data_IF_300749422060
#
_entry.id   IF_300749422060
#
_cell.length_a   1.000
_cell.length_b   1.000
_cell.length_c   1.000
_cell.angle_alpha   90.00
_cell.angle_beta   90.00
_cell.angle_gamma   90.00
#
_symmetry.space_group_name_H-M   'P 1'
#
loop_
_entity.id
_entity.type
_entity.pdbx_description
1 polymer ?
#
# COMPACT_ATOMS: atom_id res chain seq x y z
N UNK A 1 1.37 -18.25 3.79
CA UNK A 1 0.67 -17.33 2.90
C UNK A 1 0.15 -16.22 4.03
N UNK A 2 0.61 -15.08 3.80
CA UNK A 2 -0.28 -14.12 4.58
C UNK A 2 -1.54 -13.23 4.22
N UNK A 3 -1.74 -13.10 3.01
CA UNK A 3 -3.01 -12.65 2.57
C UNK A 3 -2.92 -13.08 1.22
N UNK A 4 -4.63 -13.88 1.12
CA UNK A 4 -4.98 -14.74 0.40
C UNK A 4 -6.19 -14.21 -0.25
N UNK A 5 -6.71 -13.94 -1.54
CA UNK A 5 -7.61 -12.98 -2.25
C UNK A 5 -8.20 -14.55 -2.97
N UNK A 6 -9.43 -15.07 -3.12
CA UNK A 6 -10.20 -15.71 -4.22
C UNK A 6 -11.63 -15.11 -4.36
N UNK A 7 -11.36 -15.29 -5.82
CA UNK A 7 -12.79 -15.08 -6.54
C UNK A 7 -13.45 -13.78 -6.21
N UNK A 8 -12.16 -12.34 -5.76
CA UNK A 8 -12.73 -11.27 -5.42
C UNK A 8 -13.56 -10.51 -6.58
N UNK A 9 -14.93 -10.76 -6.17
CA UNK A 9 -15.78 -9.48 -7.01
C UNK A 9 -16.43 -8.30 -6.76
N UNK A 10 -16.58 -7.39 -7.19
CA UNK A 10 -16.42 -5.56 -6.42
C UNK A 10 -17.57 -5.42 -7.56
N UNK A 11 -18.58 -5.26 -6.70
CA UNK A 11 -20.33 -4.57 -7.73
C UNK A 11 -20.35 -3.65 -7.12
N UNK A 12 -20.62 -2.45 -8.02
CA UNK A 12 -21.65 -1.21 -7.42
C UNK A 12 -23.22 -1.50 -7.31
N UNK A 13 -23.93 -0.89 -6.24
CA UNK A 13 -25.48 -1.33 -6.08
C UNK A 13 -25.85 -0.91 -7.21
N UNK A 14 -25.72 -0.54 -8.34
CA UNK A 14 -25.57 0.64 -9.60
C UNK A 14 -26.17 -0.37 -10.38
N UNK A 15 -24.98 -2.05 -10.34
CA UNK A 15 -25.05 -2.92 -11.01
C UNK A 15 -23.60 -3.06 -12.29
N UNK A 16 -23.42 -1.78 -11.58
CA UNK A 16 -21.65 -1.97 -12.42
C UNK A 16 -20.54 -2.89 -11.86
N UNK A 17 -19.87 -3.84 -12.60
CA UNK A 17 -18.58 -4.38 -12.41
C UNK A 17 -17.56 -3.94 -11.90
N UNK A 18 -17.00 -3.08 -11.20
CA UNK A 18 -15.63 -2.84 -10.90
C UNK A 18 -14.65 -3.36 -10.57
N UNK A 19 -14.43 -4.88 -10.58
CA UNK A 19 -13.76 -5.70 -10.10
C UNK A 19 -14.13 -7.01 -10.61
N UNK A 20 -13.76 -8.04 -11.19
CA UNK A 20 -14.62 -9.46 -11.45
C UNK A 20 -13.83 -10.28 -11.13
N UNK A 21 -13.55 -11.43 -10.44
CA UNK A 21 -12.97 -13.12 -9.99
C UNK A 21 -11.19 -12.41 -10.23
N UNK A 22 -11.01 -11.89 -9.04
CA UNK A 22 -9.97 -11.53 -8.85
C UNK A 22 -9.23 -12.69 -7.81
N UNK A 23 -7.91 -12.89 -8.14
CA UNK A 23 -7.69 -14.53 -7.15
C UNK A 23 -5.83 -13.88 -7.11
N UNK A 24 -5.42 -13.52 -5.93
CA UNK A 24 -4.05 -13.16 -5.61
C UNK A 24 -3.78 -13.88 -4.03
N UNK A 25 -1.92 -14.45 -4.02
CA UNK A 25 -1.95 -14.94 -2.83
C UNK A 25 -0.09 -13.60 -2.96
N UNK A 26 0.08 -12.77 -1.30
CA UNK A 26 1.01 -12.83 -1.56
C UNK A 26 1.49 -13.67 0.32
N UNK A 27 3.19 -13.34 0.40
CA UNK A 27 3.71 -14.73 1.50
C UNK A 27 5.07 -13.60 2.50
N UNK A 28 5.01 -13.70 3.23
CA UNK A 28 6.25 -12.74 4.18
C UNK A 28 7.07 -12.46 3.25
N UNK A 29 7.56 -11.39 3.28
CA UNK A 29 9.12 -11.52 2.67
C UNK A 29 8.94 -10.88 0.91
N UNK A 30 7.61 -10.74 0.08
CA UNK A 30 7.43 -11.03 -0.71
C UNK A 30 6.42 -9.18 -1.07
N UNK A 31 6.74 -8.49 -2.63
CA UNK A 31 6.43 -7.43 -3.02
C UNK A 31 5.75 -8.09 -4.07
N UNK A 32 4.49 -8.08 -4.37
CA UNK A 32 3.41 -8.21 -5.17
C UNK A 32 3.08 -6.75 -5.79
N UNK A 33 3.32 -6.43 -7.13
CA UNK A 33 2.50 -5.54 -7.53
C UNK A 33 1.35 -5.52 -8.12
N UNK A 34 0.35 -4.53 -8.07
CA UNK A 34 -0.88 -4.69 -9.22
C UNK A 34 -0.69 -3.41 -10.06
N UNK A 35 -0.18 -3.79 -11.54
CA UNK A 35 0.00 -2.92 -12.38
C UNK A 35 -1.44 -2.49 -13.47
N UNK A 36 -1.42 -1.54 -13.85
CA UNK A 36 -3.08 -1.27 -14.64
C UNK A 36 -2.99 0.84 -15.09
N UNK A 37 -3.91 0.62 -16.06
CA UNK A 37 -4.15 1.96 -16.35
C UNK A 37 -4.79 2.62 -15.03
N UNK A 38 -5.28 4.16 -15.50
CA UNK A 38 -6.24 4.13 -14.30
C UNK A 38 -7.61 4.29 -14.31
N UNK A 39 -8.22 3.71 -13.60
CA UNK A 39 -9.89 3.15 -13.81
C UNK A 39 -9.40 1.84 -13.67
N UNK A 40 -8.76 0.92 -13.91
CA UNK A 40 -8.47 -0.46 -14.00
C UNK A 40 -8.70 -1.18 -12.95
N UNK A 41 -9.76 -0.21 -12.07
CA UNK A 41 -10.43 -0.95 -10.34
C UNK A 41 -9.10 -1.54 -9.31
N UNK A 42 -7.73 -0.78 -9.55
CA UNK A 42 -6.87 -1.31 -8.68
C UNK A 42 -6.63 -0.79 -7.35
N UNK A 43 -7.16 0.16 -7.36
CA UNK A 43 -6.95 0.82 -5.89
C UNK A 43 -8.70 0.32 -5.05
N UNK A 44 -9.89 -0.02 -6.32
CA UNK A 44 -11.34 -0.48 -5.70
C UNK A 44 -10.67 -1.81 -5.01
N UNK A 45 -9.68 -2.94 -5.70
CA UNK A 45 -9.30 -3.87 -5.03
C UNK A 45 -8.75 -3.81 -3.67
N UNK A 46 -7.50 -2.81 -3.41
CA UNK A 46 -6.96 -2.53 -2.22
C UNK A 46 -7.94 -2.32 -1.15
N UNK A 47 -9.05 -1.34 -1.64
CA UNK A 47 -9.72 -1.13 -0.55
C UNK A 47 -10.84 -2.15 -0.41
N UNK A 48 -10.92 -2.93 -0.87
CA UNK A 48 -11.80 -4.04 -0.70
C UNK A 48 -11.10 -5.46 0.48
N UNK A 49 -9.47 -5.21 -0.25
CA UNK A 49 -9.14 -5.97 0.89
C UNK A 49 -8.72 -5.41 2.57
N UNK A 50 -8.80 -4.05 2.52
CA UNK A 50 -8.59 -2.81 3.92
C UNK A 50 -10.14 -2.84 4.34
N UNK A 51 -11.21 -3.23 3.98
CA UNK A 51 -12.55 -3.10 4.58
C UNK A 51 -13.01 -1.69 3.90
N UNK A 52 -12.42 -0.55 3.10
CA UNK A 52 -12.34 0.47 3.11
C UNK A 52 -13.57 1.01 2.04
N UNK A 53 -13.98 0.04 1.56
CA UNK A 53 -15.41 0.22 0.85
C UNK A 53 -16.48 0.88 1.30
N UNK A 54 -17.36 1.64 0.66
CA UNK A 54 -18.41 2.59 1.35
C UNK A 54 -19.18 0.94 1.19
N UNK A 55 -21.01 1.42 2.10
CA UNK A 55 -21.92 0.48 1.64
C UNK A 55 -22.28 0.86 0.41
N UNK A 56 -22.09 1.31 -0.53
CA UNK A 56 -22.43 1.58 -1.88
C UNK A 56 -21.54 0.16 -2.82
N UNK A 57 -21.10 -0.40 -2.34
CA UNK A 57 -20.31 -1.67 -3.09
C UNK A 57 -20.86 -2.90 -2.56
N UNK A 58 -20.95 -4.13 -2.85
CA UNK A 58 -21.31 -5.14 -3.09
C UNK A 58 -19.98 -5.80 -3.17
N UNK A 59 -19.71 -6.75 -2.72
CA UNK A 59 -18.02 -7.60 -2.36
C UNK A 59 -18.58 -9.00 -2.33
N UNK A 60 -18.21 -9.83 -2.91
CA UNK A 60 -18.20 -11.31 -3.00
C UNK A 60 -16.76 -11.88 -3.27
N UNK A 61 -16.64 -13.31 -2.85
CA UNK A 61 -15.23 -13.97 -2.75
C UNK A 61 -14.64 -14.04 -1.55
N UNK A 62 -13.47 -13.92 -1.33
CA UNK A 62 -12.99 -14.30 -0.01
C UNK A 62 -12.01 -13.16 0.05
N UNK A 63 -11.30 -12.96 1.60
CA UNK A 63 -10.35 -12.31 1.62
C UNK A 63 -9.64 -12.54 2.63
N UNK A 64 -8.37 -13.85 2.75
CA UNK A 64 -7.86 -14.66 4.12
C UNK A 64 -6.95 -13.86 4.10
N UNK A 65 -7.03 -13.92 5.41
CA UNK A 65 -5.55 -12.97 6.36
C UNK A 65 -5.61 -14.58 7.41
N UNK A 66 -4.28 -14.80 6.90
CA UNK A 66 -3.27 -15.92 7.89
C UNK A 66 -4.36 -17.03 8.22
N UNK A 67 -5.40 -17.33 7.06
CA UNK A 67 -6.85 -18.13 6.85
C UNK A 67 -7.93 -17.72 7.14
N UNK A 68 -8.13 -16.47 8.25
CA UNK A 68 -9.40 -15.81 8.84
C UNK A 68 -9.78 -14.92 7.72
N UNK A 69 -11.13 -15.27 7.27
CA UNK A 69 -12.06 -14.30 6.07
C UNK A 69 -12.31 -13.33 6.69
N UNK A 70 -12.05 -12.00 5.90
CA UNK A 70 -11.82 -10.57 7.00
C UNK A 70 -12.79 -9.85 6.32
N UNK A 71 -13.95 -10.60 5.55
CA UNK A 71 -14.68 -10.03 4.79
C UNK A 71 -16.36 -10.52 5.76
N UNK A 72 -15.75 -11.30 6.68
CA UNK A 72 -16.66 -11.81 7.63
C UNK A 72 -16.44 -12.06 8.98
N UNK A 73 -15.80 -11.09 9.07
CA UNK A 73 -15.22 -10.76 10.77
C UNK A 73 -15.87 -9.90 11.12
N UNK A 74 -15.84 -9.77 12.61
CA UNK A 74 -16.62 -8.49 13.08
C UNK A 74 -15.89 -6.99 13.25
N UNK A 75 -16.48 -6.50 13.40
CA UNK A 75 -15.81 -4.87 13.39
C UNK A 75 -15.02 -4.17 14.13
N UNK A 76 -15.11 -5.35 15.65
CA UNK A 76 -13.91 -5.69 16.34
C UNK A 76 -12.70 -5.86 15.97
N UNK A 77 -12.88 -7.08 15.50
CA UNK A 77 -11.89 -7.76 15.06
C UNK A 77 -11.17 -7.10 13.90
N UNK A 78 -11.67 -6.34 12.46
CA UNK A 78 -10.85 -5.63 11.84
C UNK A 78 -10.19 -4.38 12.48
N UNK A 79 -10.88 -3.71 13.67
CA UNK A 79 -10.40 -3.07 13.74
C UNK A 79 -8.84 -3.17 14.40
N UNK A 80 -8.81 -4.70 15.24
CA UNK A 80 -7.53 -5.37 16.13
C UNK A 80 -6.26 -5.53 14.71
N UNK A 81 -6.81 -5.60 13.44
CA UNK A 81 -6.23 -6.12 12.39
C UNK A 81 -5.31 -5.14 11.48
N UNK A 82 -6.55 -4.00 11.28
CA UNK A 82 -6.34 -2.81 10.23
C UNK A 82 -5.26 -1.69 11.50
N UNK A 83 -4.28 -1.02 10.63
CA UNK A 83 -3.64 -0.26 11.39
C UNK A 83 -2.56 -0.91 11.96
N UNK A 84 -2.67 -2.08 12.62
CA UNK A 84 -1.93 -2.59 13.57
C UNK A 84 -0.92 -3.95 12.71
N UNK A 85 -1.66 -4.81 12.06
CA UNK A 85 -1.10 -6.39 11.30
C UNK A 85 -0.84 -5.95 9.80
N UNK A 86 -2.22 -5.34 9.51
CA UNK A 86 -2.44 -4.30 7.90
C UNK A 86 -2.42 -2.97 8.07
N UNK A 87 -1.54 -2.72 7.48
CA UNK A 87 -1.37 -1.33 6.79
C UNK A 87 -1.56 -0.71 5.85
N UNK A 88 -2.54 0.36 5.64
CA UNK A 88 -2.73 0.94 4.38
C UNK A 88 -2.13 2.57 4.26
N UNK A 89 -1.02 2.90 2.97
CA UNK A 89 -0.15 4.13 2.50
C UNK A 89 -1.24 4.63 0.99
N UNK A 90 -1.52 5.40 1.39
CA UNK A 90 -2.86 6.40 0.69
C UNK A 90 -1.83 7.10 -0.80
N UNK A 91 -2.52 7.39 -1.54
CA UNK A 91 -2.15 8.14 -2.55
C UNK A 91 -1.79 9.36 -2.53
N UNK A 92 -2.59 10.30 -1.80
CA UNK A 92 -1.94 11.55 -1.06
C UNK A 92 -1.56 11.70 -0.02
N UNK A 93 -0.59 12.07 0.59
CA UNK A 93 0.05 12.13 1.86
C UNK A 93 -0.87 13.53 2.63
N UNK A 94 -0.98 14.57 1.57
CA UNK A 94 -1.75 15.71 2.48
C UNK A 94 -3.38 15.03 3.06
N UNK A 95 -4.26 14.23 1.98
CA UNK A 95 -4.99 13.61 2.57
C UNK A 95 -4.90 12.73 4.12
N UNK A 96 -4.03 12.55 4.53
CA UNK A 96 -3.74 11.46 5.14
C UNK A 96 -3.53 12.14 6.99
N UNK A 97 -3.38 13.60 6.90
CA UNK A 97 -2.64 13.99 8.21
C UNK A 97 -4.38 15.32 8.36
N UNK A 98 -4.43 15.58 9.84
CA UNK A 98 -5.31 16.52 9.93
C UNK A 98 -4.43 17.69 9.95
N UNK A 99 -5.07 18.53 9.28
CA UNK A 99 -3.70 20.02 9.04
C UNK A 99 -4.17 20.78 10.56
N UNK A 100 -4.63 20.90 11.35
CA UNK A 100 -4.74 21.19 12.24
C UNK A 100 -3.91 20.48 13.76
N UNK A 101 -3.38 19.79 13.64
CA UNK A 101 -2.48 18.60 14.12
C UNK A 101 -1.10 18.43 13.81
N UNK A 102 0.03 19.02 15.09
CA UNK A 102 0.88 18.87 14.59
C UNK A 102 1.41 16.70 14.21
N UNK A 103 2.69 16.90 13.76
CA UNK A 103 2.76 15.87 13.08
C UNK A 103 3.46 14.44 14.02
N UNK A 104 3.89 15.60 15.39
CA UNK A 104 4.66 14.25 16.66
C UNK A 104 2.76 14.03 16.87
N UNK A 105 2.20 14.07 17.18
CA UNK A 105 1.00 14.03 17.93
C UNK A 105 -0.12 13.26 17.49
N UNK A 106 -0.22 13.24 15.93
CA UNK A 106 -0.36 12.40 15.12
C UNK A 106 0.29 11.39 15.30
N UNK A 107 1.43 10.96 14.81
CA UNK A 107 2.33 9.91 15.57
C UNK A 107 1.72 8.96 16.45
N UNK A 108 2.11 9.80 17.68
CA UNK A 108 1.70 9.35 18.70
C UNK A 108 0.34 8.80 19.65
N UNK A 109 -0.76 9.29 18.67
CA UNK A 109 -1.96 8.94 18.63
C UNK A 109 -1.99 7.54 17.39
N UNK A 110 -1.26 7.44 16.38
CA UNK A 110 -1.44 6.47 15.36
C UNK A 110 -0.87 4.97 16.80
N UNK A 111 0.46 5.80 17.31
CA UNK A 111 0.89 4.55 18.79
C UNK A 111 0.35 3.71 19.57
N UNK A 112 -0.82 4.78 20.14
CA UNK A 112 -1.18 4.05 21.08
C UNK A 112 -2.25 3.99 21.02
N UNK A 113 -3.09 4.34 19.85
CA UNK A 113 -4.89 3.41 19.69
C UNK A 113 -4.12 1.83 19.65
N UNK A 114 -3.03 1.49 19.04
CA UNK A 114 -2.35 0.04 18.69
C UNK A 114 -2.05 -0.67 20.45
N UNK A 115 -1.18 0.30 20.85
CA UNK A 115 -0.82 0.31 21.96
C UNK A 115 -0.18 1.12 23.41
N UNK A 116 -1.98 1.06 23.71
CA UNK A 116 -2.35 1.91 24.87
C UNK A 116 -1.18 2.08 25.90
N UNK A 117 -0.54 0.86 26.71
CA UNK A 117 0.05 0.40 27.54
C UNK A 117 2.21 0.93 27.29
N UNK A 118 2.35 1.44 25.58
CA UNK A 118 3.57 2.00 25.64
C UNK A 118 3.76 3.28 26.30
N UNK A 119 5.41 3.12 27.07
CA UNK A 119 5.72 4.36 28.08
C UNK A 119 5.64 5.66 26.84
N UNK A 120 6.10 6.49 26.95
CA UNK A 120 6.75 7.65 26.83
C UNK A 120 7.95 7.41 25.72
N UNK A 121 8.65 7.30 26.61
CA UNK A 121 10.34 7.11 26.22
C UNK A 121 10.34 5.85 25.35
N UNK A 122 9.88 4.86 25.21
CA UNK A 122 9.40 4.02 24.61
C UNK A 122 9.08 4.49 22.82
N UNK A 123 7.69 5.49 23.07
CA UNK A 123 7.04 5.55 22.00
C UNK A 123 8.13 6.50 21.36
N UNK A 124 9.08 7.63 21.93
CA UNK A 124 9.75 8.64 21.68
C UNK A 124 10.75 7.96 20.57
N UNK A 125 10.92 6.94 21.53
CA UNK A 125 12.38 5.71 20.72
C UNK A 125 11.84 5.70 19.58
N UNK A 126 10.85 4.83 19.50
CA UNK A 126 9.87 3.87 18.37
C UNK A 126 9.81 5.09 17.71
N UNK A 127 9.19 6.51 17.73
CA UNK A 127 9.06 7.55 16.75
C UNK A 127 10.31 7.86 15.62
N UNK A 128 11.39 8.07 16.67
CA UNK A 128 12.55 8.74 16.75
C UNK A 128 13.03 7.62 15.28
N UNK A 129 13.28 6.51 15.65
CA UNK A 129 14.28 5.36 15.31
C UNK A 129 13.36 5.52 14.07
N UNK A 130 12.09 5.07 13.37
CA UNK A 130 11.34 4.94 12.10
C UNK A 130 11.57 6.02 11.41
N UNK A 131 11.08 7.36 11.94
CA UNK A 131 11.82 8.69 11.07
C UNK A 131 12.82 8.89 10.20
N UNK A 132 13.56 8.08 11.44
CA UNK A 132 15.46 8.44 10.85
C UNK A 132 15.56 6.81 9.79
N UNK A 133 15.01 6.11 9.98
CA UNK A 133 15.24 5.05 9.01
C UNK A 133 14.59 5.39 7.38
N UNK A 134 13.81 6.15 7.67
CA UNK A 134 12.75 6.98 6.36
C UNK A 134 13.71 8.15 5.87
N UNK A 135 15.12 8.30 6.43
CA UNK A 135 15.71 9.55 6.26
C UNK A 135 15.56 11.19 6.24
N UNK A 136 14.94 11.11 7.73
CA UNK A 136 13.83 12.13 8.54
C UNK A 136 14.43 12.70 9.11
N UNK A 137 15.80 12.88 9.57
CA UNK A 137 16.87 13.21 10.43
C UNK A 137 16.61 14.36 11.25
N UNK A 138 16.14 15.84 11.11
CA UNK A 138 15.52 16.73 11.82
C UNK A 138 14.09 16.73 12.52
N UNK A 139 14.18 15.87 13.85
CA UNK A 139 13.19 14.79 14.37
C UNK A 139 12.36 16.45 14.81
N UNK A 140 13.18 17.05 15.82
CA UNK A 140 13.01 18.26 16.48
C UNK A 140 11.72 19.37 15.67
N UNK A 141 12.22 19.63 14.38
CA UNK A 141 11.42 20.88 13.68
C UNK A 141 10.75 19.44 13.21
N UNK A 142 10.30 18.82 12.27
CA UNK A 142 9.21 17.70 12.11
C UNK A 142 8.19 17.40 12.91
N UNK A 143 8.16 16.84 14.09
CA UNK A 143 7.46 16.36 15.08
C UNK A 143 6.48 17.80 15.44
N UNK A 144 6.95 19.20 15.45
CA UNK A 144 6.61 20.33 16.16
C UNK A 144 5.71 21.04 14.49
N UNK A 145 6.28 20.65 13.44
CA UNK A 145 5.71 20.92 12.28
C UNK A 145 4.08 20.56 12.39
N UNK A 146 3.23 21.61 11.60
CA UNK A 146 1.87 21.01 10.68
C UNK A 146 2.56 20.37 9.37
N UNK A 147 1.11 19.66 8.75
CA UNK A 147 1.38 18.78 7.61
C UNK A 147 1.83 20.41 6.32
N UNK A 148 0.87 21.04 6.38
CA UNK A 148 1.01 22.40 5.27
C UNK A 148 2.53 23.18 5.50
N UNK A 149 3.62 23.08 6.41
CA UNK A 149 4.88 23.32 6.52
C UNK A 149 5.90 22.68 6.26
N UNK A 150 5.57 21.37 5.96
CA UNK A 150 6.41 20.22 5.24
C UNK A 150 6.15 20.19 3.81
N UNK A 151 7.21 19.27 2.87
CA UNK A 151 7.45 18.63 1.78
C UNK A 151 6.21 17.61 1.27
N UNK A 152 5.97 17.43 0.57
CA UNK A 152 4.98 16.51 -0.44
C UNK A 152 5.66 14.74 0.15
N UNK A 153 7.29 14.71 -0.42
CA UNK A 153 7.99 14.25 -0.07
C UNK A 153 8.29 13.88 1.62
N UNK A 154 8.66 14.57 2.60
CA UNK A 154 8.36 14.64 3.70
C UNK A 154 7.02 14.00 4.14
N UNK A 155 6.20 14.43 3.69
CA UNK A 155 4.69 14.02 4.30
C UNK A 155 4.20 12.51 3.63
N UNK A 156 4.96 12.40 2.02
CA UNK A 156 4.67 10.97 2.21
C UNK A 156 5.64 9.52 3.18
N UNK A 157 7.34 10.20 3.32
CA UNK A 157 7.89 9.29 4.52
C UNK A 157 7.24 9.61 5.84
N UNK A 158 7.14 10.67 5.95
CA UNK A 158 5.97 10.27 7.43
C UNK A 158 4.70 9.47 7.81
N UNK A 159 3.82 9.78 6.59
CA UNK A 159 2.57 8.40 6.58
C UNK A 159 3.28 7.11 6.35
N UNK A 160 4.43 6.86 5.54
CA UNK A 160 5.09 5.21 5.73
C UNK A 160 5.79 5.27 7.15
N UNK A 161 6.30 6.44 7.82
CA UNK A 161 6.42 6.18 9.49
C UNK A 161 5.16 5.60 9.91
N UNK A 162 4.08 6.35 9.98
CA UNK A 162 3.10 6.04 10.31
C UNK A 162 2.42 4.72 10.57
N UNK A 163 2.42 3.78 9.48
CA UNK A 163 1.76 2.62 9.06
C UNK A 163 2.97 1.43 9.70
N UNK A 164 4.37 2.31 9.61
CA UNK A 164 5.52 1.32 10.12
C UNK A 164 5.86 1.12 11.84
N UNK A 165 5.21 2.15 11.92
CA UNK A 165 5.54 2.24 13.82
C UNK A 165 4.63 0.91 14.44
N UNK A 166 3.71 0.75 14.11
CA UNK A 166 2.99 -0.60 14.69
C UNK A 166 3.68 -2.02 13.88
N UNK A 167 4.40 -1.85 13.56
CA UNK A 167 5.81 -2.84 12.85
C UNK A 167 4.33 -3.89 11.75
N UNK A 168 3.59 -3.63 11.04
CA UNK A 168 2.62 -4.36 10.60
C UNK A 168 3.46 -5.80 9.94
N UNK A 169 2.39 -7.00 9.30
CA UNK A 169 3.15 -7.82 8.61
C UNK A 169 2.86 -7.46 6.99
N UNK A 170 1.82 -6.58 6.85
CA UNK A 170 1.32 -6.52 5.31
C UNK A 170 1.08 -5.12 5.74
N UNK A 171 2.04 -4.61 4.65
CA UNK A 171 1.92 -3.12 4.02
C UNK A 171 1.32 -2.90 2.82
N UNK A 172 0.43 -2.53 2.51
CA UNK A 172 -1.04 -1.75 1.35
C UNK A 172 -0.30 -0.61 0.81
N UNK A 173 0.48 -0.67 -0.21
CA UNK A 173 0.86 0.53 -0.77
C UNK A 173 -0.18 1.41 -2.03
N UNK A 174 -0.63 1.97 -1.87
CA UNK A 174 -1.42 2.23 -3.39
C UNK A 174 -1.36 4.09 -4.14
N UNK A 175 -0.43 3.59 -5.07
CA UNK A 175 0.57 4.41 -5.77
C UNK A 175 0.88 5.69 -4.64
N UNK A 176 1.81 4.94 -3.69
CA UNK A 176 2.58 5.54 -2.95
C UNK A 176 3.92 6.50 -3.66
N UNK A 177 4.16 6.25 -4.76
CA UNK A 177 5.27 6.78 -5.48
C UNK A 177 4.70 7.66 -6.36
N UNK A 178 3.16 8.53 -6.46
CA UNK A 178 3.09 9.21 -7.45
C UNK A 178 2.99 10.82 -7.33
N UNK A 179 3.77 10.96 -6.24
CA UNK A 179 3.70 12.50 -5.70
C UNK A 179 5.22 12.95 -5.32
N UNK A 180 5.92 11.98 -5.38
CA UNK A 180 7.43 12.15 -5.16
C UNK A 180 8.25 12.36 -6.68
N UNK A 181 9.26 12.69 -6.54
CA UNK A 181 9.98 12.88 -7.65
C UNK A 181 10.72 11.86 -7.83
N UNK A 182 11.62 11.72 -9.11
CA UNK A 182 12.05 10.38 -9.67
C UNK A 182 13.20 9.93 -8.45
N UNK A 183 13.99 10.77 -8.18
CA UNK A 183 15.15 10.20 -7.08
C UNK A 183 14.66 9.99 -5.92
N UNK A 184 13.52 10.45 -5.60
CA UNK A 184 13.17 10.06 -4.37
C UNK A 184 12.03 8.99 -4.17
N UNK A 185 11.77 8.98 -5.69
CA UNK A 185 11.25 7.59 -5.69
C UNK A 185 11.79 6.14 -5.66
N UNK A 186 12.85 6.40 -5.91
CA UNK A 186 13.73 5.45 -6.52
C UNK A 186 14.68 4.68 -4.99
N UNK A 187 14.91 5.85 -3.77
CA UNK A 187 14.84 5.73 -2.37
C UNK A 187 13.61 5.09 -1.90
N UNK A 188 12.84 5.21 -2.22
CA UNK A 188 11.20 4.85 -1.43
C UNK A 188 10.80 3.59 -1.70
N UNK A 189 11.62 3.15 -3.24
CA UNK A 189 11.18 1.82 -3.68
C UNK A 189 12.14 0.85 -2.83
N UNK A 190 13.38 1.01 -2.77
CA UNK A 190 14.46 0.75 -2.23
C UNK A 190 14.33 0.61 -1.07
N UNK A 191 13.32 1.59 -0.06
CA UNK A 191 12.96 1.36 1.39
C UNK A 191 12.62 0.07 1.46
N UNK A 192 11.08 0.26 0.77
CA UNK A 192 10.08 -0.95 0.61
C UNK A 192 10.48 -2.46 0.69
N UNK A 193 11.49 -1.81 -0.64
CA UNK A 193 12.70 -3.59 -0.70
C UNK A 193 13.42 -3.75 0.30
N UNK A 194 13.39 -3.51 1.55
CA UNK A 194 14.21 -3.26 2.69
C UNK A 194 13.24 -3.94 3.69
N UNK A 195 12.19 -3.38 3.71
CA UNK A 195 11.06 -4.04 4.62
C UNK A 195 10.74 -5.28 4.40
N UNK A 196 10.60 -5.47 3.12
CA UNK A 196 10.33 -6.28 2.61
C UNK A 196 11.45 -7.83 2.66
N UNK A 197 12.23 -7.27 2.36
CA UNK A 197 13.86 -8.78 2.91
C UNK A 197 13.76 -9.02 4.76
N UNK A 198 12.95 -8.09 5.65
CA UNK A 198 12.87 -7.76 7.01
C UNK A 198 11.87 -8.86 7.15
N UNK A 199 11.11 -9.14 6.03
CA UNK A 199 9.66 -10.50 5.85
C UNK A 199 8.56 -9.55 5.80
N UNK A 200 8.24 -8.64 5.42
CA UNK A 200 6.93 -7.67 5.48
C UNK A 200 6.77 -8.30 4.14
N UNK A 201 4.87 -8.34 4.21
CA UNK A 201 4.79 -8.58 2.67
C UNK A 201 4.47 -7.29 2.05
N UNK A 202 4.43 -6.89 1.25
CA UNK A 202 4.16 -5.46 0.14
C UNK A 202 3.37 -5.66 -1.15
N UNK A 203 2.05 -5.48 -0.63
CA UNK A 203 1.18 -5.33 -1.90
C UNK A 203 1.12 -3.99 -2.23
N UNK A 204 1.96 -3.78 -3.46
CA UNK A 204 2.23 -2.39 -4.22
C UNK A 204 1.49 -2.40 -5.21
N UNK A 205 0.28 -0.72 -5.02
CA UNK A 205 -0.55 -0.95 -6.11
C UNK A 205 0.53 0.85 -6.90
N UNK A 206 0.25 0.31 -8.51
CA UNK A 206 1.05 1.57 -9.21
C UNK A 206 0.80 1.51 -11.10
N UNK A 207 0.66 2.82 -11.41
CA UNK A 207 0.68 2.60 -13.11
C UNK A 207 2.30 2.64 -13.83
N UNK A 208 2.85 3.23 -12.58
CA UNK A 208 4.22 2.87 -13.11
C UNK A 208 5.21 1.40 -13.02
N UNK A 209 5.35 1.40 -14.30
CA UNK A 209 6.48 -0.03 -14.73
C UNK A 209 7.50 -0.09 -14.16
N UNK A 210 8.15 0.91 -14.15
CA UNK A 210 9.18 1.48 -13.63
C UNK A 210 9.53 1.08 -12.01
N UNK A 211 8.58 1.45 -11.51
CA UNK A 211 8.54 1.23 -10.14
C UNK A 211 8.05 -0.20 -9.62
N UNK A 212 7.66 -0.69 -10.63
CA UNK A 212 6.74 -2.55 -10.32
C UNK A 212 7.49 -3.30 -10.80
N UNK A 213 8.83 -2.79 -11.79
CA UNK A 213 9.74 -3.71 -12.03
C UNK A 213 11.13 -4.05 -10.61
N UNK A 214 10.28 -3.55 -9.65
CA UNK A 214 11.61 -3.66 -8.62
C UNK A 214 10.71 -4.71 -7.23
N UNK A 215 9.28 -5.34 -7.87
CA UNK A 215 8.32 -5.96 -7.13
C UNK A 215 8.96 -7.44 -7.45
N UNK A 216 8.44 -8.59 -6.92
CA UNK A 216 8.76 -9.79 -7.43
C UNK A 216 8.21 -10.69 -8.17
N UNK A 217 6.67 -10.53 -7.69
CA UNK A 217 5.51 -10.89 -8.80
C UNK A 217 4.47 -9.51 -9.27
N UNK A 218 3.95 -9.30 -10.60
CA UNK A 218 3.39 -8.50 -11.02
C UNK A 218 2.14 -9.34 -11.63
N UNK A 219 1.23 -8.39 -11.08
CA UNK A 219 -0.27 -8.70 -11.78
C UNK A 219 -0.72 -7.69 -12.39
N UNK A 220 -1.37 -7.64 -14.20
CA UNK A 220 -1.89 -7.15 -14.93
C UNK A 220 -3.23 -6.81 -14.92
N UNK A 221 -3.88 -5.42 -14.29
CA UNK A 221 -4.99 -5.67 -14.12
C UNK A 221 -6.14 -4.71 -15.38
N UNK A 222 -6.57 -4.66 -16.33
CA UNK A 222 -7.59 -3.86 -16.89
C UNK A 222 -9.57 -4.19 -17.05
N UNK A 223 -9.89 -3.31 -16.87
CA UNK A 223 -10.96 -2.94 -16.98
C UNK A 223 -11.72 -4.29 -15.99
N UNK A 224 -10.98 -4.32 -14.69
CA UNK A 224 -11.58 -4.86 -13.66
C UNK A 224 -10.70 -6.30 -13.72
N UNK A 225 -10.38 -6.85 -14.68
CA UNK A 225 -10.30 -7.99 -14.40
C UNK A 225 -8.37 -8.27 -14.45
N UNK A 226 -8.27 -8.90 -13.70
CA UNK A 226 -6.44 -10.11 -13.92
C UNK A 226 -6.42 -10.28 -15.41
N UNK A 227 -5.56 -9.45 -15.83
CA UNK A 227 -5.15 -10.04 -17.68
C UNK A 227 -3.71 -11.23 -17.48
N UNK A 228 -2.74 -10.49 -16.92
CA UNK A 228 -1.58 -11.60 -16.89
C UNK A 228 -1.06 -11.23 -15.18
N UNK A 229 -0.66 -12.69 -14.59
CA UNK A 229 0.42 -12.46 -13.38
C UNK A 229 1.72 -13.55 -13.68
N UNK A 230 2.37 -13.11 -13.53
CA UNK A 230 3.80 -14.03 -13.12
C UNK A 230 4.88 -13.10 -12.48
N UNK A 231 6.42 -13.39 -12.63
CA UNK A 231 7.49 -12.98 -12.04
C UNK A 231 7.94 -11.39 -12.54
N UNK A 232 8.40 -10.64 -12.19
CA UNK A 232 8.78 -9.66 -12.67
C UNK A 232 9.41 -9.89 -14.25
N UNK A 233 10.24 -11.01 -13.87
CA UNK A 233 11.10 -11.22 -15.17
C UNK A 233 10.57 -11.72 -16.16
N UNK A 234 9.46 -12.78 -15.76
CA UNK A 234 8.38 -13.30 -16.95
C UNK A 234 7.43 -11.82 -17.44
N UNK A 235 6.99 -11.30 -16.72
CA UNK A 235 6.05 -9.82 -17.70
C UNK A 235 7.17 -9.07 -18.10
N UNK A 236 8.50 -8.80 -17.69
CA UNK A 236 9.05 -7.85 -18.59
C UNK A 236 9.90 -8.70 -20.09
N UNK A 237 10.31 -9.67 -19.87
CA UNK A 237 11.23 -10.52 -20.79
C UNK A 237 9.71 -11.36 -21.49
N UNK A 238 8.73 -11.83 -20.92
CA UNK A 238 8.11 -12.89 -22.17
C UNK A 238 6.56 -12.57 -21.71
N UNK A 239 6.42 -11.56 -21.99
CA UNK A 239 4.81 -11.03 -21.70
C UNK A 239 3.90 -11.67 -23.08
N UNK A 240 2.77 -12.48 -22.68
CA UNK A 240 1.82 -12.78 -23.20
C UNK A 240 0.37 -12.35 -23.57
N UNK A 241 0.18 -11.32 -23.21
CA UNK A 241 -1.20 -10.59 -23.51
C UNK A 241 -0.78 -9.09 -23.75
N UNK A 242 -1.72 -9.41 -24.94
CA UNK A 242 -1.51 -7.87 -25.99
C UNK A 242 -1.37 -6.95 -25.18
N UNK A 243 -2.36 -6.34 -24.03
CA UNK A 243 -2.51 -5.30 -22.89
C UNK A 243 -1.20 -5.00 -22.54
N UNK A 244 -0.61 -6.64 -21.58
CA UNK A 244 0.68 -6.00 -21.53
C UNK A 244 1.92 -5.73 -22.27
N UNK A 245 1.93 -6.56 -23.75
CA UNK A 245 2.81 -6.07 -24.18
C UNK A 245 2.88 -4.67 -24.59
N UNK A 246 1.61 -3.61 -25.02
CA UNK A 246 1.29 -2.23 -25.14
C UNK A 246 1.16 -1.76 -23.98
N UNK A 247 1.61 -1.99 -22.82
CA UNK A 247 1.83 -1.25 -21.80
C UNK A 247 3.48 -0.74 -21.27
N UNK A 248 3.87 -2.44 -22.03
CA UNK A 248 5.35 -1.91 -21.91
C UNK A 248 6.01 -1.41 -22.89
N UNK A 249 5.79 -1.29 -23.86
CA UNK A 249 5.93 -0.70 -25.30
C UNK A 249 5.89 1.01 -25.03
N UNK A 250 4.75 1.46 -24.28
CA UNK A 250 4.41 2.32 -24.41
C UNK A 250 5.48 3.38 -23.38
N UNK A 251 5.67 2.27 -22.09
CA UNK A 251 6.89 2.91 -21.21
C UNK A 251 8.41 2.80 -22.05
N UNK A 252 8.10 2.29 -22.71
CA UNK A 252 9.52 2.24 -23.27
C UNK A 252 10.07 3.67 -24.54
N UNK A 253 8.67 4.39 -24.96
CA UNK A 253 8.65 5.37 -25.92
C UNK A 253 8.77 6.80 -24.44
N UNK A 254 8.81 6.44 -23.63
CA UNK A 254 8.79 7.93 -22.53
C UNK A 254 10.48 8.01 -22.47
N UNK A 255 11.27 7.02 -22.51
CA UNK A 255 12.61 6.93 -23.10
C UNK A 255 13.28 8.32 -23.81
N UNK A 256 12.88 8.80 -24.92
CA UNK A 256 13.08 9.32 -25.69
C UNK A 256 13.01 10.97 -25.74
#
# INVERSE_FOLDING_TARGET
MFLDVRDLTITLKTGEEIAEDISFSIDGGEMLSIVGSSGAGKTTVCKAVMGLLSSNYSISGEVLYKGENLLHCSKKRLQAIYGKEICYIMQNPMTAFNPSLRIGRQLEKTCYLHNPQISRQELHLLVSKTLQQLGLDDLKRILKSYPDALSGGMLQRIMIAAALINQPTILVADEATTAIDACNRIELMQLLRQLCSGGMAILFVTHDLRAASMADRILIMNDGQLVEAGTTEQIFNEPKEEYTKYLLSACTLERR
#
